data_IF_810660921001
#
_entry.id   IF_810660921001
#
_cell.length_a   1.000
_cell.length_b   1.000
_cell.length_c   1.000
_cell.angle_alpha   90.00
_cell.angle_beta   90.00
_cell.angle_gamma   90.00
#
_symmetry.space_group_name_H-M   'P 1'
#
loop_
_entity.id
_entity.type
_entity.pdbx_description
1 polymer ?
#
# COMPACT_ATOMS: atom_id res chain seq x y z
N UNK A 1 -20.26 19.76 12.41
CA UNK A 1 -19.92 19.55 10.79
C UNK A 1 -20.16 18.19 10.17
N UNK A 2 -21.09 17.63 9.58
CA UNK A 2 -21.26 16.75 9.02
C UNK A 2 -20.65 16.15 7.60
N UNK A 3 -19.58 15.68 7.74
CA UNK A 3 -18.70 15.74 6.44
C UNK A 3 -19.60 15.06 5.35
N UNK A 4 -19.75 15.16 4.82
CA UNK A 4 -20.81 14.48 3.63
C UNK A 4 -19.23 13.58 3.15
N UNK A 5 -19.44 12.20 3.38
CA UNK A 5 -18.89 11.29 3.32
C UNK A 5 -18.12 11.32 1.65
N UNK A 6 -16.94 11.49 1.43
CA UNK A 6 -16.57 10.89 0.01
C UNK A 6 -17.00 9.79 -0.25
N UNK A 7 -17.61 9.77 -1.23
CA UNK A 7 -18.56 8.44 -2.11
C UNK A 7 -17.38 7.32 -3.05
N UNK A 8 -15.80 8.33 -3.05
CA UNK A 8 -14.66 7.47 -3.58
C UNK A 8 -13.66 7.60 -3.13
N UNK A 9 -13.07 7.02 -3.04
CA UNK A 9 -11.08 6.91 -2.59
C UNK A 9 -10.75 7.93 -2.83
N UNK A 10 -9.58 8.91 -2.64
CA UNK A 10 -8.65 9.68 -3.34
C UNK A 10 -7.39 9.06 -3.77
N UNK A 11 -6.76 9.59 -4.65
CA UNK A 11 -6.00 8.81 -5.84
C UNK A 11 -4.65 9.87 -6.05
N UNK A 12 -4.17 9.10 -5.71
CA UNK A 12 -2.40 9.83 -6.06
C UNK A 12 -1.85 9.11 -6.95
N UNK A 13 -1.24 9.60 -7.99
CA UNK A 13 -0.43 9.10 -9.11
C UNK A 13 0.86 9.94 -9.17
N UNK A 14 2.08 8.80 -8.91
CA UNK A 14 3.44 9.11 -9.03
C UNK A 14 4.00 8.53 -10.18
N UNK A 15 4.85 9.23 -11.21
CA UNK A 15 5.28 9.09 -12.45
C UNK A 15 6.92 9.61 -12.24
N UNK A 16 7.54 9.28 -12.70
CA UNK A 16 8.77 9.70 -13.06
C UNK A 16 9.59 9.28 -14.52
N UNK A 17 10.52 9.67 -14.80
CA UNK A 17 10.83 9.50 -16.37
C UNK A 17 10.47 9.69 -18.00
N UNK A 18 10.03 9.19 -18.67
CA UNK A 18 9.52 9.35 -19.59
C UNK A 18 7.51 9.35 -20.41
N UNK A 19 7.16 8.41 -18.98
CA UNK A 19 5.99 8.07 -19.08
C UNK A 19 4.91 8.95 -18.84
N UNK A 20 5.58 10.37 -18.01
CA UNK A 20 5.06 11.28 -17.80
C UNK A 20 3.90 11.99 -18.90
N UNK A 21 4.26 11.69 -20.11
CA UNK A 21 3.72 12.45 -21.24
C UNK A 21 2.29 11.99 -22.01
N UNK A 22 2.04 11.03 -21.22
CA UNK A 22 0.51 9.99 -21.78
C UNK A 22 -0.35 9.74 -20.31
N UNK A 23 0.38 9.33 -19.24
CA UNK A 23 -0.15 9.19 -18.57
C UNK A 23 -1.52 8.57 -18.11
N UNK A 24 -1.12 7.05 -18.53
CA UNK A 24 -1.68 5.99 -18.70
C UNK A 24 -2.84 5.41 -17.21
N UNK A 25 -2.33 5.63 -16.24
CA UNK A 25 -3.43 5.72 -14.84
C UNK A 25 -4.59 6.86 -14.44
N UNK A 26 -3.85 8.18 -15.20
CA UNK A 26 -5.10 9.25 -15.31
C UNK A 26 -6.37 8.47 -16.07
N UNK A 27 -6.58 8.36 -17.36
CA UNK A 27 -7.43 7.80 -17.83
C UNK A 27 -7.79 6.50 -17.14
N UNK A 28 -6.87 5.60 -17.16
CA UNK A 28 -7.77 4.24 -15.83
C UNK A 28 -8.82 4.89 -14.80
N UNK A 29 -8.06 5.75 -14.23
CA UNK A 29 -8.80 5.97 -12.86
C UNK A 29 -9.90 7.27 -13.08
N UNK A 30 -9.97 7.89 -13.93
CA UNK A 30 -10.95 8.73 -14.95
C UNK A 30 -12.59 8.39 -15.03
N UNK A 31 -11.69 6.78 -16.04
CA UNK A 31 -12.48 6.10 -16.13
C UNK A 31 -13.66 5.52 -15.32
N UNK A 32 -13.17 5.32 -13.95
CA UNK A 32 -14.05 4.88 -13.00
C UNK A 32 -14.71 6.04 -11.98
N UNK A 33 -15.22 7.45 -12.98
CA UNK A 33 -15.43 8.74 -12.26
C UNK A 33 -14.89 8.97 -11.31
N UNK A 34 -13.74 8.46 -10.61
CA UNK A 34 -12.74 9.05 -9.47
C UNK A 34 -12.42 10.72 -9.73
N UNK A 35 -13.50 11.50 -8.61
CA UNK A 35 -13.48 12.87 -8.83
C UNK A 35 -11.86 13.67 -8.22
N UNK A 36 -11.28 12.64 -7.66
CA UNK A 36 -9.85 12.80 -7.12
C UNK A 36 -8.68 12.51 -7.66
N UNK A 37 -8.40 12.30 -8.83
CA UNK A 37 -6.88 12.19 -9.07
C UNK A 37 -5.75 13.20 -8.94
N UNK A 38 -5.27 13.03 -8.11
CA UNK A 38 -4.00 13.82 -7.88
C UNK A 38 -2.79 13.51 -8.42
N UNK A 39 -2.08 14.49 -9.05
CA UNK A 39 -0.55 14.13 -9.93
C UNK A 39 -0.13 14.15 -8.73
N UNK A 40 0.91 13.73 -8.14
CA UNK A 40 2.26 13.91 -7.15
C UNK A 40 3.12 14.04 -8.70
N UNK A 41 3.44 15.40 -9.18
CA UNK A 41 4.54 15.24 -10.36
C UNK A 41 5.90 15.60 -9.67
N UNK A 42 6.72 14.33 -9.82
CA UNK A 42 7.92 14.94 -9.76
C UNK A 42 8.29 15.25 -11.58
N UNK A 43 7.94 16.20 -11.18
CA UNK A 43 9.33 17.61 -12.30
C UNK A 43 10.42 17.59 -11.57
N UNK A 44 11.28 17.30 -12.23
CA UNK A 44 13.25 16.99 -12.27
C UNK A 44 13.41 17.69 -11.14
N UNK A 45 12.92 18.42 -10.25
CA UNK A 45 13.18 19.56 -9.35
C UNK A 45 13.20 19.31 -8.39
N UNK A 46 14.48 18.92 -7.64
CA UNK A 46 15.04 18.63 -6.70
C UNK A 46 14.31 19.68 -4.95
N UNK A 47 13.56 20.62 -5.27
CA UNK A 47 12.86 21.22 -4.30
C UNK A 47 11.60 20.56 -3.44
N UNK A 48 11.24 19.82 -3.71
CA UNK A 48 10.30 19.31 -2.76
C UNK A 48 10.82 17.69 -2.35
N UNK A 49 11.44 18.38 -1.11
CA UNK A 49 12.24 17.43 -0.30
C UNK A 49 11.43 16.59 0.68
N UNK A 50 9.97 16.54 0.71
CA UNK A 50 9.18 15.88 1.01
C UNK A 50 8.05 15.01 0.64
N UNK A 51 7.61 13.75 0.51
CA UNK A 51 6.30 13.13 0.08
C UNK A 51 5.37 13.20 1.17
N UNK A 52 4.30 13.78 0.81
CA UNK A 52 3.04 13.86 1.69
C UNK A 52 1.92 12.89 1.02
N UNK A 53 1.61 11.71 1.64
CA UNK A 53 0.74 11.20 0.67
C UNK A 53 -0.57 10.66 2.16
N UNK A 54 -0.63 11.46 3.14
CA UNK A 54 -1.50 12.04 4.05
C UNK A 54 -3.02 12.33 3.39
N UNK A 55 -3.45 12.56 2.02
CA UNK A 55 -4.34 12.93 1.80
C UNK A 55 -4.83 12.25 0.36
N UNK A 56 -4.29 10.97 0.40
CA UNK A 56 -4.35 9.52 -0.55
C UNK A 56 -5.12 8.68 -0.12
N UNK A 57 -6.44 7.87 -0.48
CA UNK A 57 -6.53 6.62 -0.02
C UNK A 57 -5.94 5.15 -1.00
N UNK A 58 -5.63 6.04 -2.24
CA UNK A 58 -5.09 4.76 -2.96
C UNK A 58 -3.48 5.81 -3.38
N UNK A 59 -2.55 5.04 -3.53
CA UNK A 59 -0.98 5.84 -4.31
C UNK A 59 -0.64 4.56 -5.45
N UNK A 60 -0.39 5.22 -6.72
CA UNK A 60 0.14 4.24 -7.87
C UNK A 60 1.44 5.13 -8.20
N UNK A 61 2.04 3.94 -8.08
CA UNK A 61 3.65 4.41 -8.27
C UNK A 61 4.04 3.66 -9.78
N UNK A 62 4.32 4.28 -10.85
CA UNK A 62 4.34 3.77 -12.23
C UNK A 62 5.55 3.27 -12.21
N UNK A 63 6.26 3.05 -13.43
CA UNK A 63 7.31 2.57 -13.88
C UNK A 63 8.56 3.72 -13.84
N UNK A 64 9.32 3.54 -13.94
CA UNK A 64 11.42 4.25 -13.78
C UNK A 64 10.75 5.24 -12.67
N UNK A 65 10.17 5.54 -11.47
CA UNK A 65 10.42 6.45 -10.48
C UNK A 65 11.29 7.04 -10.32
N UNK A 66 11.40 8.28 -9.65
CA UNK A 66 12.55 8.52 -8.90
C UNK A 66 12.65 7.89 -7.82
N UNK A 67 13.46 6.21 -7.97
CA UNK A 67 13.93 5.65 -6.71
C UNK A 67 14.79 6.41 -5.36
N UNK A 68 15.40 7.65 -5.84
CA UNK A 68 16.19 8.21 -4.97
C UNK A 68 15.07 9.30 -4.29
N UNK A 69 14.44 9.48 -4.44
CA UNK A 69 13.06 10.52 -3.82
C UNK A 69 12.72 9.51 -3.16
N UNK A 70 11.69 8.26 -3.62
CA UNK A 70 11.00 7.16 -2.79
C UNK A 70 11.88 6.63 -2.08
N UNK A 71 13.52 6.30 -1.99
CA UNK A 71 13.86 6.01 -1.08
C UNK A 71 14.13 7.33 0.57
N UNK A 72 14.44 8.16 0.24
CA UNK A 72 14.77 9.47 1.19
C UNK A 72 12.91 9.13 1.87
N UNK A 73 12.22 9.31 1.16
CA UNK A 73 10.67 9.04 1.76
C UNK A 73 9.94 7.63 1.94
N UNK A 74 10.80 6.51 2.26
CA UNK A 74 10.27 5.22 2.80
C UNK A 74 9.60 5.38 3.93
N UNK A 75 9.60 5.94 4.90
CA UNK A 75 8.86 6.38 6.45
C UNK A 75 7.68 6.97 5.74
N UNK A 76 7.36 7.36 4.53
CA UNK A 76 6.15 8.37 4.37
C UNK A 76 5.41 7.34 3.76
N UNK A 77 6.29 6.08 2.72
CA UNK A 77 5.25 5.27 2.06
C UNK A 77 5.06 4.19 3.03
N UNK A 78 5.89 3.43 4.04
CA UNK A 78 5.57 3.05 5.34
C UNK A 78 4.36 3.36 6.33
N UNK A 79 4.41 4.26 6.63
CA UNK A 79 3.17 5.56 7.73
C UNK A 79 1.77 5.36 6.63
N UNK A 80 2.22 5.63 5.38
CA UNK A 80 0.50 5.75 4.27
C UNK A 80 0.24 4.06 4.49
N UNK A 81 0.87 3.07 4.16
CA UNK A 81 0.55 1.39 4.38
C UNK A 81 -0.17 1.22 6.06
N UNK A 82 0.68 1.99 6.92
CA UNK A 82 0.48 1.42 8.28
C UNK A 82 -1.09 1.86 8.84
N UNK A 83 -1.55 3.40 7.51
CA UNK A 83 -2.93 3.75 7.74
C UNK A 83 -3.86 3.31 7.31
N UNK A 84 -3.72 2.25 6.86
CA UNK A 84 -4.43 1.82 5.89
C UNK A 84 -4.63 2.22 4.37
N UNK A 85 -3.75 3.18 3.65
CA UNK A 85 -3.47 3.40 2.22
C UNK A 85 -3.80 2.28 1.33
N UNK A 86 -3.83 1.80 0.21
CA UNK A 86 -3.58 1.10 -0.33
C UNK A 86 -2.25 1.52 -1.60
N UNK A 87 -1.52 0.98 -2.01
CA UNK A 87 -0.21 1.23 -2.51
C UNK A 87 0.15 -0.23 -4.42
N UNK A 88 0.08 0.81 -4.72
CA UNK A 88 0.16 -0.12 -6.34
C UNK A 88 1.56 0.43 -6.61
N UNK A 89 2.76 -0.25 -6.58
CA UNK A 89 3.94 -0.26 -7.09
C UNK A 89 4.81 -1.13 -8.48
N UNK A 90 4.88 -0.62 -9.52
CA UNK A 90 5.01 -1.07 -10.51
C UNK A 90 6.53 -1.06 -11.06
N UNK A 91 7.18 -2.06 -12.12
CA UNK A 91 8.16 -2.09 -12.73
C UNK A 91 9.83 -1.90 -11.54
N UNK A 92 10.41 -1.05 -12.11
CA UNK A 92 11.99 -1.73 -11.39
C UNK A 92 12.33 -0.62 -9.36
N UNK A 93 12.91 -1.64 -8.86
CA UNK A 93 13.32 -1.70 -7.60
C UNK A 93 14.95 -1.28 -7.01
N UNK A 94 15.70 -1.12 -8.22
CA UNK A 94 17.02 -1.07 -7.62
C UNK A 94 17.76 -0.33 -6.38
N UNK A 95 17.14 0.69 -6.13
CA UNK A 95 17.67 1.42 -4.95
C UNK A 95 16.78 0.65 -3.85
N UNK A 96 16.20 -0.88 -3.50
CA UNK A 96 14.88 -1.31 -2.72
C UNK A 96 14.09 -0.01 -1.59
N UNK A 97 13.72 0.52 -2.35
CA UNK A 97 12.86 1.68 -2.15
C UNK A 97 11.22 1.25 -1.24
N UNK A 98 11.22 0.26 -2.04
CA UNK A 98 9.54 -0.75 -1.29
C UNK A 98 10.18 -1.09 0.15
N UNK A 99 9.46 -0.69 1.32
CA UNK A 99 9.97 -1.00 2.41
C UNK A 99 9.87 -2.98 2.52
N UNK A 100 10.68 -3.32 3.54
CA UNK A 100 10.38 -4.67 3.58
C UNK A 100 10.43 -5.85 2.29
N UNK A 101 11.14 -5.33 1.31
CA UNK A 101 11.44 -5.52 0.03
C UNK A 101 12.63 -5.68 -0.51
N UNK A 102 12.90 -6.95 -0.81
CA UNK A 102 14.22 -6.64 -1.58
C UNK A 102 14.21 -7.38 -3.25
N UNK A 103 14.52 -6.42 -3.91
CA UNK A 103 14.32 -6.82 -5.37
C UNK A 103 16.03 -6.86 -6.03
N UNK A 104 16.06 -7.80 -7.07
CA UNK A 104 17.23 -8.15 -7.82
C UNK A 104 16.58 -7.83 -9.42
N UNK A 105 16.97 -6.99 -10.26
CA UNK A 105 17.21 -6.81 -11.44
C UNK A 105 17.93 -7.70 -12.17
N UNK A 106 17.17 -8.07 -13.66
CA UNK A 106 16.48 -9.02 -14.37
C UNK A 106 15.69 -8.57 -15.51
N UNK A 107 15.26 -10.15 -16.30
CA UNK A 107 14.63 -9.97 -17.96
C UNK A 107 14.05 -11.57 -17.26
N UNK A 108 12.68 -11.44 -17.04
CA UNK A 108 11.84 -12.45 -16.62
C UNK A 108 10.96 -12.27 -17.96
N UNK A 109 10.79 -13.45 -19.06
CA UNK A 109 9.30 -13.83 -20.16
C UNK A 109 9.01 -14.52 -19.51
N UNK A 110 9.78 -16.19 -18.73
CA UNK A 110 9.00 -17.04 -18.87
C UNK A 110 8.27 -16.94 -17.30
N UNK A 111 7.17 -16.04 -16.90
CA UNK A 111 6.31 -15.47 -16.15
C UNK A 111 5.22 -16.60 -16.08
N UNK A 112 4.81 -16.49 -14.83
CA UNK A 112 3.56 -17.27 -14.43
C UNK A 112 2.94 -16.89 -13.80
N UNK A 113 1.36 -16.62 -14.56
CA UNK A 113 -0.04 -16.38 -13.27
C UNK A 113 -0.50 -17.39 -12.07
N UNK A 114 -0.09 -16.98 -11.23
CA UNK A 114 -0.51 -18.58 -9.79
C UNK A 114 -1.23 -17.70 -9.57
N UNK A 115 -1.81 -16.51 -9.11
CA UNK A 115 -3.22 -15.87 -8.58
C UNK A 115 -3.89 -14.61 -9.18
N UNK A 116 -4.74 -14.36 -8.21
CA UNK A 116 -5.86 -12.77 -8.75
C UNK A 116 -6.46 -12.83 -10.00
N UNK A 117 -6.47 -14.32 -10.50
CA UNK A 117 -7.00 -14.18 -11.89
C UNK A 117 -8.75 -13.42 -12.24
N UNK A 118 -9.05 -13.54 -11.30
CA UNK A 118 -10.58 -12.75 -11.14
C UNK A 118 -10.42 -11.55 -10.89
N UNK A 119 -9.43 -10.84 -10.63
CA UNK A 119 -9.16 -9.52 -10.44
C UNK A 119 -8.39 -8.97 -10.83
N UNK A 120 -6.67 -8.72 -10.46
CA UNK A 120 -5.88 -8.22 -11.56
C UNK A 120 -5.47 -8.44 -13.09
N UNK A 121 -5.86 -10.39 -12.89
CA UNK A 121 -5.82 -10.69 -14.49
C UNK A 121 -6.63 -11.34 -15.09
N UNK A 122 -7.62 -10.56 -14.61
CA UNK A 122 -9.21 -10.91 -14.91
C UNK A 122 -9.09 -10.86 -16.42
N UNK A 123 -9.80 -11.95 -17.52
CA UNK A 123 -9.81 -12.12 -19.09
C UNK A 123 -8.37 -11.80 -19.19
N UNK A 124 -6.52 -12.11 -19.07
CA UNK A 124 -6.15 -12.46 -19.16
C UNK A 124 -5.03 -13.33 -19.12
N UNK A 125 -4.51 -14.02 -20.25
CA UNK A 125 -3.75 -15.49 -19.74
C UNK A 125 -2.23 -15.12 -19.04
N UNK A 126 -1.59 -15.98 -18.91
CA UNK A 126 -0.29 -15.83 -18.73
C UNK A 126 0.76 -14.91 -20.40
N UNK A 127 0.04 -15.83 -21.32
CA UNK A 127 0.34 -15.61 -22.33
C UNK A 127 0.44 -14.08 -23.40
N UNK A 128 -0.60 -13.48 -22.37
CA UNK A 128 -1.26 -12.08 -22.84
C UNK A 128 -0.06 -11.33 -21.89
N UNK A 129 0.57 -11.41 -20.78
CA UNK A 129 1.46 -10.96 -20.52
C UNK A 129 2.85 -11.29 -20.70
N UNK A 130 3.30 -12.75 -20.66
CA UNK A 130 4.74 -12.93 -21.30
C UNK A 130 5.04 -12.57 -22.48
N UNK A 131 4.34 -12.24 -23.12
CA UNK A 131 4.53 -12.00 -24.80
C UNK A 131 5.03 -10.65 -24.85
N UNK A 132 4.96 -9.68 -23.63
CA UNK A 132 5.60 -8.51 -23.92
C UNK A 132 6.84 -8.64 -23.83
N UNK A 133 7.55 -7.47 -24.51
CA UNK A 133 8.69 -7.45 -24.87
C UNK A 133 9.29 -6.85 -23.61
N UNK A 134 10.54 -7.51 -23.04
CA UNK A 134 10.51 -7.25 -21.35
C UNK A 134 9.77 -7.15 -20.58
N UNK A 135 8.91 -8.12 -20.12
CA UNK A 135 7.75 -8.04 -19.76
C UNK A 135 7.66 -7.98 -18.10
N UNK A 136 9.01 -8.51 -17.43
CA UNK A 136 9.48 -7.88 -16.34
C UNK A 136 10.59 -7.85 -16.11
N UNK A 137 10.42 -6.90 -15.40
CA UNK A 137 12.52 -6.15 -15.21
C UNK A 137 12.75 -6.80 -14.08
N UNK A 138 12.70 -7.70 -13.61
CA UNK A 138 13.59 -8.57 -12.57
C UNK A 138 12.08 -9.46 -11.10
N UNK A 139 13.06 -9.30 -10.16
CA UNK A 139 12.28 -10.33 -9.45
C UNK A 139 12.41 -9.95 -7.53
N UNK A 140 11.35 -10.48 -6.79
CA UNK A 140 11.76 -10.32 -5.18
C UNK A 140 12.05 -11.56 -4.68
N UNK A 141 13.55 -11.14 -4.12
CA UNK A 141 14.17 -12.52 -3.28
C UNK A 141 13.66 -12.51 -1.88
N UNK A 142 13.61 -10.77 -0.95
CA UNK A 142 13.02 -11.33 0.31
C UNK A 142 11.57 -11.56 0.56
N UNK A 143 10.99 -12.43 0.11
CA UNK A 143 9.29 -12.84 0.16
C UNK A 143 10.00 -14.54 0.49
N UNK A 144 9.61 -15.30 1.28
CA UNK A 144 9.61 -16.87 1.06
C UNK A 144 8.52 -17.13 0.76
N UNK A 145 8.56 -18.35 -0.34
CA UNK A 145 7.47 -18.74 -0.96
C UNK A 145 6.46 -19.60 -0.61
N UNK A 146 6.48 -19.34 0.48
CA UNK A 146 5.46 -19.89 1.97
C UNK A 146 4.60 -19.23 3.28
N UNK A 147 5.59 -17.76 2.97
CA UNK A 147 4.42 -16.22 3.51
C UNK A 147 3.39 -16.64 3.39
N UNK A 148 2.96 -16.73 4.62
CA UNK A 148 1.72 -16.60 4.86
C UNK A 148 1.46 -15.23 5.04
N UNK A 149 -0.21 -15.32 4.31
CA UNK A 149 -0.64 -13.58 4.09
C UNK A 149 -0.11 -12.49 3.16
N UNK A 150 0.84 -13.23 2.32
CA UNK A 150 1.66 -12.74 0.94
C UNK A 150 0.94 -13.37 -0.19
N UNK A 151 0.17 -12.84 -0.86
CA UNK A 151 -0.39 -13.62 -1.79
C UNK A 151 0.48 -13.90 -3.24
N UNK A 152 1.15 -14.60 -3.13
CA UNK A 152 1.69 -14.92 -4.62
C UNK A 152 0.78 -15.17 -6.00
N UNK A 153 1.36 -13.60 -6.66
CA UNK A 153 0.27 -13.59 -7.63
C UNK A 153 0.84 -13.91 -9.52
N UNK A 154 2.14 -13.96 -9.48
CA UNK A 154 2.76 -14.01 -10.80
C UNK A 154 4.15 -14.73 -10.10
N UNK A 155 5.21 -15.52 -10.91
CA UNK A 155 5.94 -15.81 -10.81
C UNK A 155 6.78 -16.36 -11.92
N UNK A 156 8.26 -16.05 -11.68
CA UNK A 156 8.86 -16.54 -12.85
C UNK A 156 9.24 -18.32 -13.17
N UNK A 157 9.88 -18.73 -13.62
CA UNK A 157 10.37 -20.06 -14.21
C UNK A 157 10.87 -20.73 -12.99
N UNK A 158 11.77 -19.79 -11.97
CA UNK A 158 12.12 -20.53 -10.67
C UNK A 158 11.65 -20.14 -9.47
N UNK A 159 10.51 -19.79 -9.84
CA UNK A 159 9.50 -19.77 -8.65
C UNK A 159 9.51 -18.67 -7.86
N UNK A 160 10.48 -17.55 -8.30
CA UNK A 160 10.66 -16.33 -7.39
C UNK A 160 9.38 -15.69 -7.83
N UNK A 161 9.17 -14.77 -6.81
CA UNK A 161 7.95 -13.60 -7.11
C UNK A 161 7.99 -12.73 -8.26
N UNK A 162 7.65 -12.63 -8.84
CA UNK A 162 7.64 -11.34 -10.30
C UNK A 162 6.37 -10.18 -9.72
N UNK A 163 4.87 -10.81 -8.86
CA UNK A 163 4.01 -9.91 -8.72
C UNK A 163 3.44 -10.35 -7.05
N UNK A 164 2.70 -9.71 -6.38
CA UNK A 164 2.64 -10.22 -5.31
C UNK A 164 1.51 -9.35 -4.52
N UNK A 165 0.52 -9.29 -3.84
CA UNK A 165 -0.07 -9.00 -2.60
C UNK A 165 0.18 -9.00 -1.42
N UNK A 166 0.81 -7.77 -0.40
CA UNK A 166 0.47 -8.13 0.89
C UNK A 166 -0.33 -7.15 1.37
N UNK A 167 -0.95 -7.82 2.64
CA UNK A 167 -2.25 -7.79 3.20
C UNK A 167 -2.10 -7.72 4.70
N UNK A 168 -0.87 -8.22 5.25
CA UNK A 168 -0.76 -8.86 6.18
C UNK A 168 0.22 -7.89 7.03
N UNK A 169 1.27 -7.55 6.39
CA UNK A 169 2.52 -6.71 6.99
C UNK A 169 1.83 -5.02 7.45
N UNK A 170 0.89 -4.79 6.73
CA UNK A 170 0.44 -3.58 6.85
C UNK A 170 -1.32 -3.60 7.11
N UNK A 171 -2.14 -2.59 7.90
CA UNK A 171 -3.04 -2.24 8.17
C UNK A 171 -3.94 -1.72 6.47
N UNK A 172 -3.13 -1.06 5.68
CA UNK A 172 -3.15 -0.75 4.02
C UNK A 172 -3.07 -1.93 3.41
N UNK A 173 -2.68 -2.30 2.40
CA UNK A 173 -2.17 -3.39 0.86
C UNK A 173 -1.28 -2.51 0.27
N UNK A 174 -0.63 -3.55 -0.21
CA UNK A 174 0.79 -3.47 -1.18
C UNK A 174 0.66 -4.45 -2.00
N UNK A 175 0.44 -4.09 -3.72
CA UNK A 175 0.30 -4.55 -4.88
C UNK A 175 1.67 -4.00 -5.73
N UNK A 176 3.08 -5.19 -5.02
CA UNK A 176 4.23 -4.97 -5.83
C UNK A 176 4.33 -5.71 -7.22
N UNK A 177 4.85 -4.92 -7.98
CA UNK A 177 5.22 -6.16 -9.45
C UNK A 177 6.23 -5.43 -10.21
N UNK A 178 6.99 -6.28 -10.94
CA UNK A 178 8.21 -6.08 -11.53
C UNK A 178 7.73 -5.72 -13.15
N UNK A 179 6.70 -6.02 -13.36
CA UNK A 179 5.74 -6.02 -14.59
C UNK A 179 5.46 -4.02 -14.64
N UNK A 180 5.58 -3.97 -15.55
CA UNK A 180 5.08 -2.04 -16.07
C UNK A 180 3.69 -2.25 -17.39
N UNK A 181 2.54 -2.71 -16.79
CA UNK A 181 1.73 -2.57 -17.71
C UNK A 181 1.04 -1.22 -18.07
N UNK A 182 1.62 -0.04 -17.21
CA UNK A 182 1.73 1.17 -17.33
C UNK A 182 2.99 1.80 -19.34
N UNK A 183 3.91 1.02 -18.59
CA UNK A 183 4.70 1.33 -20.05
C UNK A 183 4.23 0.65 -21.20
N UNK A 184 4.05 -0.48 -20.93
CA UNK A 184 3.17 -1.33 -22.49
C UNK A 184 2.04 -0.79 -22.98
N UNK A 185 1.26 0.03 -21.86
CA UNK A 185 0.08 0.84 -22.22
C UNK A 185 0.17 2.02 -22.86
N UNK A 186 1.54 2.59 -22.68
CA UNK A 186 1.64 4.01 -23.51
C UNK A 186 2.29 3.50 -24.68
N UNK A 187 3.15 2.08 -25.18
CA UNK A 187 3.17 1.51 -26.28
C UNK A 187 1.82 0.97 -27.26
N UNK A 188 0.58 1.75 -26.79
CA UNK A 188 -0.58 0.94 -27.01
C UNK A 188 -0.92 -0.87 -27.08
N UNK A 189 -0.32 -1.50 -26.24
CA UNK A 189 -0.43 -2.85 -25.75
C UNK A 189 -2.10 -3.40 -25.17
N UNK A 190 -3.36 -3.54 -26.07
CA UNK A 190 -4.45 -3.77 -25.23
C UNK A 190 -4.47 -4.36 -24.34
N UNK A 191 -3.64 -5.42 -24.25
CA UNK A 191 -3.87 -6.78 -23.25
C UNK A 191 -3.16 -5.75 -21.29
N UNK A 192 -1.88 -4.85 -21.99
CA UNK A 192 -1.70 -3.82 -20.81
C UNK A 192 -2.54 -3.06 -20.07
N UNK A 193 -3.49 -2.16 -20.73
CA UNK A 193 -4.32 -1.58 -20.69
C UNK A 193 -5.83 -2.24 -20.25
N UNK A 194 -5.93 -3.52 -20.61
CA UNK A 194 -7.10 -4.07 -19.26
C UNK A 194 -6.35 -4.71 -18.20
N UNK A 195 -5.13 -4.94 -18.12
CA UNK A 195 -4.31 -5.45 -16.63
C UNK A 195 -4.42 -3.99 -15.90
N UNK A 196 -4.08 -2.80 -16.24
CA UNK A 196 -4.08 -1.62 -15.99
C UNK A 196 -5.29 -1.10 -15.11
N UNK A 197 -6.30 -1.23 -15.94
CA UNK A 197 -7.53 -1.19 -15.51
C UNK A 197 -8.61 -2.12 -14.50
N UNK A 198 -7.68 -3.51 -14.59
CA UNK A 198 -8.15 -4.47 -13.76
C UNK A 198 -7.54 -4.36 -12.74
N UNK A 199 -6.47 -3.74 -12.17
CA UNK A 199 -5.25 -3.21 -11.38
C UNK A 199 -6.44 -2.24 -10.34
N UNK A 200 -6.81 -0.78 -10.99
CA UNK A 200 -7.45 0.31 -10.48
C UNK A 200 -8.66 -0.33 -10.05
N UNK A 201 -9.52 -1.06 -10.79
CA UNK A 201 -10.75 -2.13 -10.24
C UNK A 201 -10.21 -2.39 -8.67
N UNK A 202 -9.22 -3.50 -8.48
CA UNK A 202 -8.82 -4.16 -7.68
C UNK A 202 -8.43 -2.99 -6.91
N UNK A 203 -7.86 -1.86 -6.91
CA UNK A 203 -7.71 -1.27 -5.44
C UNK A 203 -8.76 -0.36 -5.53
N UNK A 204 -9.73 0.43 -5.66
CA UNK A 204 -10.87 0.06 -4.82
C UNK A 204 -11.58 -0.42 -4.81
N UNK A 205 -11.79 -2.10 -5.20
CA UNK A 205 -12.08 -2.99 -4.07
C UNK A 205 -11.74 -3.44 -3.00
N UNK A 206 -10.33 -3.13 -3.02
CA UNK A 206 -9.56 -3.12 -1.99
C UNK A 206 -9.70 -1.99 -0.58
N UNK A 207 -9.76 -0.97 -1.17
CA UNK A 207 -9.87 0.53 -0.10
C UNK A 207 -11.11 0.14 0.14
N UNK A 208 -12.46 -0.56 -0.30
CA UNK A 208 -13.90 -0.67 0.53
C UNK A 208 -13.53 -2.14 1.20
N UNK A 209 -12.69 -2.74 1.04
CA UNK A 209 -12.65 -3.97 2.05
C UNK A 209 -11.90 -3.39 3.20
N UNK A 210 -10.86 -2.47 3.07
CA UNK A 210 -10.05 -1.77 4.19
C UNK A 210 -11.14 -0.88 5.11
N UNK A 211 -11.44 -0.74 4.01
CA UNK A 211 -12.36 0.13 4.85
C UNK A 211 -13.46 -0.09 5.56
N UNK A 212 -14.08 -1.44 5.43
CA UNK A 212 -14.95 -1.90 5.77
C UNK A 212 -14.47 -2.49 7.05
N UNK A 213 -13.62 -2.90 6.77
CA UNK A 213 -12.95 -3.65 8.30
C UNK A 213 -12.54 -2.68 9.15
N UNK A 214 -12.36 -1.72 8.71
CA UNK A 214 -12.03 -0.41 9.91
C UNK A 214 -13.39 -0.21 10.63
N UNK A 215 -14.31 -0.19 10.04
CA UNK A 215 -15.60 0.42 10.61
C UNK A 215 -16.37 -0.98 11.51
N UNK A 216 -16.06 -2.22 11.36
CA UNK A 216 -16.25 -3.16 11.91
C UNK A 216 -15.50 -3.46 13.45
N UNK A 217 -14.17 -3.01 13.21
CA UNK A 217 -12.82 -3.14 14.22
C UNK A 217 -13.51 -1.60 15.05
N UNK A 218 -13.98 -0.42 14.43
CA UNK A 218 -14.43 0.48 15.40
C UNK A 218 -15.89 0.34 16.37
N UNK A 219 -16.79 -0.24 15.81
CA UNK A 219 -17.98 -0.90 16.01
C UNK A 219 -18.12 -2.00 17.56
N UNK A 220 -16.54 -2.78 17.40
CA UNK A 220 -16.22 -3.84 17.97
C UNK A 220 -15.93 -3.06 19.04
N UNK A 221 -14.87 -2.08 19.25
CA UNK A 221 -14.08 -1.03 19.92
C UNK A 221 -15.21 -0.09 21.09
N UNK A 222 -16.10 0.22 20.21
CA UNK A 222 -17.45 0.86 21.09
C UNK A 222 -18.17 0.07 21.94
N UNK A 223 -18.25 -1.27 21.55
CA UNK A 223 -19.26 -2.29 22.23
C UNK A 223 -18.69 -2.50 23.46
N UNK A 224 -16.82 -2.93 22.98
CA UNK A 224 -16.29 -3.34 24.19
C UNK A 224 -15.89 -2.01 25.19
N UNK A 225 -15.82 -1.06 24.67
CA UNK A 225 -15.91 0.26 25.87
C UNK A 225 -17.09 0.93 26.44
N UNK A 226 -17.92 0.15 26.03
CA UNK A 226 -19.65 0.17 26.91
C UNK A 226 -19.74 -0.76 27.36
N UNK A 227 -19.02 -2.38 27.68
CA UNK A 227 -19.07 -3.12 28.74
C UNK A 227 -17.85 -3.16 29.20
N UNK A 228 -17.18 -2.61 28.90
CA UNK A 228 -15.81 -2.59 30.19
C UNK A 228 -16.03 -1.22 30.55
N UNK A 229 -16.49 0.12 30.78
CA UNK A 229 -16.40 1.07 31.20
C UNK A 229 -16.83 0.93 32.83
N UNK A 230 -18.01 -0.22 33.13
CA UNK A 230 -18.05 -0.38 34.72
C UNK A 230 -16.46 -0.38 35.34
N UNK A 231 -15.99 -1.88 34.83
CA UNK A 231 -14.48 -2.11 35.18
C UNK A 231 -12.98 -1.53 35.07
N UNK A 232 -13.18 -0.35 34.07
CA UNK A 232 -12.33 0.06 33.69
C UNK A 232 -12.31 1.80 34.31
N UNK A 233 -12.87 2.03 35.16
CA UNK A 233 -13.22 3.64 35.99
C UNK A 233 -12.98 2.77 37.45
N UNK A 234 -13.25 1.62 37.66
CA UNK A 234 -12.82 0.84 39.19
C UNK A 234 -11.15 0.46 39.35
N UNK A 235 -11.25 0.12 38.04
CA UNK A 235 -9.54 0.08 37.69
C UNK A 235 -8.50 0.95 37.80
N UNK A 236 -9.00 2.13 37.35
CA UNK A 236 -8.36 3.45 37.28
C UNK A 236 -8.17 3.88 38.92
N UNK A 237 -9.52 4.19 39.38
CA UNK A 237 -9.39 4.49 40.75
C UNK A 237 -9.09 3.24 41.98
N UNK A 238 -8.69 1.85 41.63
CA UNK A 238 -7.59 1.33 42.06
C UNK A 238 -6.55 1.71 41.82
N UNK A 239 -5.77 1.68 40.76
CA UNK A 239 -4.29 2.44 40.73
C UNK A 239 -4.38 3.36 41.62
N UNK A 240 -5.10 4.53 40.99
CA UNK A 240 -4.94 5.77 41.65
C UNK A 240 -4.68 6.13 42.95
N UNK A 241 -5.73 4.73 43.78
CA UNK A 241 -6.11 4.84 45.42
C UNK A 241 -4.43 3.88 45.82
N UNK A 242 -4.02 3.09 45.06
CA UNK A 242 -2.46 2.43 45.13
C UNK A 242 -1.07 3.83 45.03
N UNK A 243 -1.57 4.01 44.08
CA UNK A 243 -0.33 5.72 43.59
C UNK A 243 -0.56 6.23 44.65
N UNK A 244 -1.77 7.19 45.26
CA UNK A 244 -1.90 7.76 46.61
C UNK A 244 -1.17 7.51 47.73
N UNK A 245 -1.85 6.19 47.83
CA UNK A 245 -1.43 5.73 49.47
C UNK A 245 0.01 5.28 49.05
N UNK A 246 0.83 4.98 48.14
CA UNK A 246 2.13 5.08 48.33
C UNK A 246 3.18 6.39 48.26
N UNK A 247 2.77 7.11 47.79
CA UNK A 247 2.92 9.07 47.99
C UNK A 247 2.98 9.26 49.51
N UNK A 248 1.90 8.60 49.78
CA UNK A 248 1.48 9.29 51.39
C UNK A 248 2.39 8.77 52.54
N UNK A 249 2.31 7.34 51.93
CA UNK A 249 3.34 6.69 52.89
C UNK A 249 4.90 7.09 52.98
N UNK A 250 5.38 7.60 51.49
CA UNK A 250 7.22 8.02 51.71
C UNK A 250 6.68 9.58 52.07
N UNK A 251 5.90 10.02 51.86
CA UNK A 251 5.57 11.31 52.85
C UNK A 251 5.60 11.28 54.51
N UNK A 252 4.92 10.55 54.81
CA UNK A 252 4.96 10.05 56.11
C UNK A 252 6.84 9.61 56.81
N UNK A 253 7.25 8.73 56.12
CA UNK A 253 8.05 8.38 56.31
C UNK A 253 9.41 9.40 56.75
N UNK A 254 9.40 10.45 55.68
CA UNK A 254 9.89 11.27 55.23
C UNK A 254 9.95 12.23 56.22
N UNK A 255 8.69 12.60 57.47
CA UNK A 255 8.24 13.74 58.32
C UNK A 255 8.91 12.65 59.49
N UNK A 256 8.46 11.74 59.68
CA UNK A 256 9.50 10.70 61.10
C UNK A 256 10.50 10.36 61.44
N UNK A 257 11.60 10.65 60.21
CA UNK A 257 12.93 10.12 60.12
C UNK A 257 13.85 11.44 59.73
N UNK A 258 13.26 12.81 60.17
CA UNK A 258 13.77 14.07 60.32
C UNK A 258 13.38 14.45 61.85
#
# INVERSE_FOLDING_TARGET
>A
MSAVKKNYPSVGILYGGAIWHRDPWQYVFESFELIDVFKIMQKRFRWAKRLDLSRYDIVAIGWAPDQIFLKENESEILRFLSMGGILIALGEFDLNWLPHTRYMRGFENDIIITGAKDTIFKNLTTKDVSDWDDSAHGYFTSIPPDAKGIAQIVVNGRKHYVAYIDNERYVGSLLAMTIDPDFHTYNGLASARLMLQNIAGWAIDEYYRVFQSNLKNLDLAKKLSFRVRPYFVELLAAIMAGILSTIATYFLLQYFFR
#
